data_IF_037735627048
#
_entry.id   IF_037735627048
#
_cell.length_a   1.000
_cell.length_b   1.000
_cell.length_c   1.000
_cell.angle_alpha   90.00
_cell.angle_beta   90.00
_cell.angle_gamma   90.00
#
_symmetry.space_group_name_H-M   'P 1'
#
loop_
_entity.id
_entity.type
_entity.pdbx_description
1 polymer ?
#
# COMPACT_ATOMS: atom_id res chain seq x y z
N UNK A 1 -28.89 18.14 9.57
CA UNK A 1 -28.65 17.74 8.44
C UNK A 1 -26.78 16.75 8.11
N UNK A 2 -26.75 16.46 7.13
CA UNK A 2 -25.57 15.91 7.61
C UNK A 2 -24.42 17.10 6.29
N UNK A 3 -23.21 16.86 6.27
CA UNK A 3 -22.46 17.71 5.18
C UNK A 3 -21.50 16.62 4.19
N UNK A 4 -21.32 17.16 3.23
CA UNK A 4 -20.40 16.01 2.22
C UNK A 4 -19.35 15.59 2.88
N UNK A 5 -18.65 16.08 3.94
CA UNK A 5 -17.43 15.76 4.22
C UNK A 5 -18.15 14.30 5.76
N UNK A 6 -18.91 14.60 6.32
CA UNK A 6 -19.28 13.55 6.95
C UNK A 6 -20.13 12.80 6.28
N UNK A 7 -20.76 12.27 4.65
CA UNK A 7 -20.67 11.28 3.48
C UNK A 7 -19.27 10.64 3.56
N UNK A 8 -18.04 11.30 3.23
CA UNK A 8 -17.16 10.76 2.41
C UNK A 8 -16.51 10.08 3.58
N UNK A 9 -16.15 11.01 4.84
CA UNK A 9 -15.54 9.93 6.14
C UNK A 9 -16.27 8.53 6.54
N UNK A 10 -17.75 8.66 6.64
CA UNK A 10 -18.62 7.70 6.71
C UNK A 10 -18.39 6.48 5.67
N UNK A 11 -18.04 6.95 4.39
CA UNK A 11 -18.19 5.96 3.47
C UNK A 11 -16.64 5.10 3.36
N UNK A 12 -15.40 6.01 3.75
CA UNK A 12 -13.87 5.81 3.82
C UNK A 12 -14.26 4.57 5.03
N UNK A 13 -14.92 4.66 6.13
CA UNK A 13 -15.12 4.10 7.11
C UNK A 13 -15.46 2.61 7.34
N UNK A 14 -16.81 2.71 6.86
CA UNK A 14 -17.17 1.48 5.99
C UNK A 14 -16.75 0.06 4.73
N UNK A 15 -15.97 1.06 3.89
CA UNK A 15 -15.04 0.84 2.87
C UNK A 15 -14.15 -0.21 4.12
N UNK A 16 -13.14 0.30 4.86
CA UNK A 16 -12.44 -0.09 5.58
C UNK A 16 -12.69 -1.24 6.11
N UNK A 17 -13.90 -1.41 7.10
CA UNK A 17 -14.72 -2.30 7.43
C UNK A 17 -15.26 -3.50 6.69
N UNK A 18 -15.26 -3.51 5.76
CA UNK A 18 -15.86 -4.32 4.76
C UNK A 18 -14.34 -4.62 4.18
N UNK A 19 -12.97 -4.11 4.45
CA UNK A 19 -12.06 -4.63 3.39
C UNK A 19 -11.26 -5.45 4.74
N UNK A 20 -12.20 -5.89 6.39
CA UNK A 20 -11.41 -6.58 7.24
C UNK A 20 -10.68 -5.40 8.55
N UNK A 21 -11.15 -4.00 8.42
CA UNK A 21 -10.45 -3.23 9.85
C UNK A 21 -11.28 -3.19 10.77
N UNK A 22 -12.35 -4.22 10.85
CA UNK A 22 -13.25 -4.44 12.17
C UNK A 22 -14.35 -3.43 12.27
N UNK A 23 -15.10 -3.53 13.49
CA UNK A 23 -16.25 -2.30 13.55
C UNK A 23 -16.29 -1.23 13.49
N UNK A 24 -14.84 -1.10 14.79
CA UNK A 24 -14.68 0.13 15.20
C UNK A 24 -13.21 0.60 14.27
N UNK A 25 -13.53 2.06 13.48
CA UNK A 25 -13.35 2.33 12.68
C UNK A 25 -11.66 3.76 12.81
N UNK A 26 -10.96 3.90 13.45
CA UNK A 26 -10.32 5.53 13.58
C UNK A 26 -9.73 5.84 12.33
N UNK A 27 -10.11 6.82 11.69
CA UNK A 27 -9.95 8.02 10.90
C UNK A 27 -9.01 9.46 10.97
N UNK A 28 -7.68 9.56 10.76
CA UNK A 28 -7.41 10.84 10.81
C UNK A 28 -8.08 11.88 10.42
N UNK A 29 -8.45 13.10 10.90
CA UNK A 29 -8.36 14.23 9.91
C UNK A 29 -8.23 15.77 10.07
N UNK A 30 -7.46 16.45 9.44
CA UNK A 30 -6.93 17.47 9.61
C UNK A 30 -8.34 18.64 9.65
N UNK A 31 -7.70 19.79 10.49
CA UNK A 31 -8.46 20.79 10.87
C UNK A 31 -7.42 22.12 10.77
N UNK A 32 -8.36 22.71 10.61
CA UNK A 32 -7.09 24.58 10.28
C UNK A 32 -6.70 24.68 11.60
N UNK A 33 -7.50 24.92 12.55
CA UNK A 33 -7.76 25.35 14.44
C UNK A 33 -7.67 26.76 14.12
N UNK A 34 -8.00 27.43 13.19
CA UNK A 34 -8.21 28.59 13.39
C UNK A 34 -9.31 29.09 13.64
N UNK A 35 -10.01 28.92 14.70
CA UNK A 35 -11.38 29.42 15.08
C UNK A 35 -11.49 31.20 15.40
N UNK A 36 -10.42 31.98 15.85
CA UNK A 36 -10.17 33.02 16.27
C UNK A 36 -9.69 34.14 14.63
N UNK A 37 -11.00 35.30 14.58
CA UNK A 37 -10.38 36.06 13.13
C UNK A 37 -8.95 36.37 13.08
N UNK A 38 -8.92 36.61 14.23
CA UNK A 38 -6.55 37.55 14.35
C UNK A 38 -6.02 36.47 13.81
N UNK A 39 -6.39 35.07 13.85
CA UNK A 39 -5.63 34.03 13.08
C UNK A 39 -5.51 33.24 11.64
N UNK A 40 -6.88 33.96 11.16
CA UNK A 40 -7.51 33.89 9.97
C UNK A 40 -6.21 33.98 8.74
N UNK A 41 -5.39 35.08 9.10
CA UNK A 41 -4.29 35.52 7.98
C UNK A 41 -3.33 35.01 8.45
N UNK A 42 -2.94 34.28 9.55
CA UNK A 42 -1.67 34.05 10.11
C UNK A 42 -0.74 33.24 9.23
N UNK A 43 0.72 32.90 9.03
CA UNK A 43 1.34 32.09 8.67
C UNK A 43 1.64 31.63 9.79
N UNK A 44 1.66 30.46 9.89
CA UNK A 44 2.16 29.36 10.87
C UNK A 44 1.80 27.60 10.62
N UNK A 45 2.19 26.90 11.43
CA UNK A 45 1.56 25.50 11.87
C UNK A 45 0.35 25.35 12.62
N UNK A 46 -0.74 25.96 12.26
CA UNK A 46 -2.28 25.69 13.65
C UNK A 46 -2.78 24.58 13.10
N UNK A 47 -2.44 24.02 11.94
CA UNK A 47 -2.84 22.98 11.85
C UNK A 47 -2.75 21.69 12.92
N UNK A 48 -4.01 21.15 13.23
CA UNK A 48 -4.30 19.98 14.03
C UNK A 48 -4.53 18.77 13.48
N UNK A 49 -4.49 17.52 14.12
CA UNK A 49 -5.57 16.57 14.10
C UNK A 49 -6.53 15.91 14.66
N UNK A 50 -7.78 15.57 14.21
CA UNK A 50 -8.81 14.83 15.45
C UNK A 50 -8.75 13.80 14.74
N UNK A 51 -9.18 12.69 15.62
CA UNK A 51 -9.83 11.12 15.45
C UNK A 51 -11.12 10.93 15.30
N UNK A 52 -11.98 10.44 14.17
CA UNK A 52 -12.92 10.56 13.75
C UNK A 52 -12.91 8.49 14.20
N UNK A 53 -13.73 8.21 15.30
CA UNK A 53 -13.82 6.83 16.03
C UNK A 53 -14.83 6.88 14.87
N UNK A 54 -15.23 5.47 14.52
CA UNK A 54 -16.77 5.44 13.58
C UNK A 54 -17.15 3.83 14.06
N UNK A 55 -18.38 3.65 14.47
CA UNK A 55 -18.83 2.30 15.51
C UNK A 55 -19.71 1.90 14.62
N UNK A 56 -19.49 0.90 13.61
CA UNK A 56 -20.11 0.17 12.97
C UNK A 56 -20.60 -0.70 13.29
N UNK A 57 -20.75 -1.45 14.56
CA UNK A 57 -21.36 -2.53 15.32
C UNK A 57 -22.90 -2.78 15.08
N UNK A 58 -23.30 -4.17 15.15
CA UNK A 58 -24.54 -4.43 14.73
C UNK A 58 -25.06 -3.88 13.43
N UNK A 59 -24.28 -3.91 12.32
CA UNK A 59 -24.87 -3.86 10.81
C UNK A 59 -25.67 -2.81 10.37
N UNK A 60 -25.29 -1.23 10.83
CA UNK A 60 -26.17 -0.35 10.59
C UNK A 60 -26.13 -0.46 9.27
N UNK A 61 -27.72 0.56 8.89
CA UNK A 61 -27.94 1.07 7.22
C UNK A 61 -26.91 2.40 7.30
N UNK A 62 -26.56 2.63 6.10
CA UNK A 62 -25.65 3.69 5.56
C UNK A 62 -26.41 5.13 6.33
N UNK A 63 -27.21 5.22 6.10
CA UNK A 63 -28.01 5.96 7.18
C UNK A 63 -27.87 6.48 8.36
N UNK A 64 -27.98 5.03 9.01
CA UNK A 64 -27.52 5.37 10.10
C UNK A 64 -25.75 5.53 10.77
N UNK A 65 -25.32 5.51 9.96
CA UNK A 65 -23.84 4.95 10.12
C UNK A 65 -23.63 6.08 9.61
N UNK A 66 -23.83 6.69 8.52
CA UNK A 66 -23.85 8.36 8.69
C UNK A 66 -24.71 9.17 9.69
N UNK A 67 -25.43 9.17 10.29
CA UNK A 67 -26.10 9.63 11.28
C UNK A 67 -24.86 9.85 12.51
N UNK A 68 -24.50 8.20 12.55
CA UNK A 68 -23.25 8.33 13.94
C UNK A 68 -21.87 8.79 13.48
N UNK A 69 -21.44 8.89 12.04
CA UNK A 69 -20.38 9.33 11.35
C UNK A 69 -20.36 11.01 11.91
N UNK A 70 -22.28 11.27 11.67
CA UNK A 70 -22.19 12.62 11.43
C UNK A 70 -21.81 13.70 13.21
N UNK A 71 -22.59 12.79 14.48
CA UNK A 71 -22.62 12.79 15.71
C UNK A 71 -20.80 13.02 16.25
N UNK A 72 -20.28 12.35 15.36
CA UNK A 72 -18.71 11.88 15.69
C UNK A 72 -17.67 13.26 15.44
N UNK A 73 -18.32 13.28 14.24
CA UNK A 73 -17.57 14.83 13.56
C UNK A 73 -17.94 16.03 14.10
N UNK A 74 -18.93 15.66 14.72
CA UNK A 74 -19.81 17.11 15.38
C UNK A 74 -18.68 17.38 16.79
N UNK A 75 -18.60 16.23 17.72
CA UNK A 75 -18.20 16.23 18.78
C UNK A 75 -16.27 16.02 18.65
N UNK A 76 -15.71 15.60 17.44
CA UNK A 76 -14.56 15.81 17.30
C UNK A 76 -13.73 17.32 17.19
N UNK A 77 -14.47 17.90 16.37
CA UNK A 77 -14.71 19.57 15.47
C UNK A 77 -15.16 20.45 16.61
N UNK A 78 -16.07 20.03 17.80
CA UNK A 78 -16.28 20.73 18.89
C UNK A 78 -14.73 21.02 20.24
N UNK A 79 -14.09 19.61 20.54
CA UNK A 79 -12.62 19.65 20.75
C UNK A 79 -11.49 20.01 19.83
N UNK A 80 -11.38 20.58 18.69
CA UNK A 80 -10.63 20.59 17.63
C UNK A 80 -9.30 21.53 18.16
N UNK A 81 -9.15 21.85 19.21
CA UNK A 81 -7.92 22.63 19.74
C UNK A 81 -7.24 22.09 21.11
N UNK A 82 -7.66 20.81 21.43
CA UNK A 82 -6.73 19.65 21.75
C UNK A 82 -5.66 19.20 21.17
N UNK A 83 -4.40 19.33 21.35
CA UNK A 83 -3.33 19.18 20.42
C UNK A 83 -2.83 17.41 20.52
N UNK A 84 -3.18 17.25 19.54
CA UNK A 84 -2.89 15.14 19.18
C UNK A 84 -2.15 14.85 19.90
N UNK A 85 -0.77 15.72 20.27
CA UNK A 85 0.18 15.05 21.21
C UNK A 85 -0.18 14.66 22.54
N UNK A 86 -1.16 15.64 23.03
CA UNK A 86 -1.95 15.64 24.37
C UNK A 86 -2.61 14.42 24.36
N UNK A 87 -3.65 14.35 23.39
CA UNK A 87 -4.24 13.11 23.43
C UNK A 87 -3.59 11.76 23.39
N UNK A 88 -2.57 11.68 22.84
CA UNK A 88 -1.86 10.19 22.44
C UNK A 88 -0.95 10.41 23.91
N UNK A 89 -0.25 11.29 24.41
CA UNK A 89 0.00 11.13 26.18
C UNK A 89 -0.79 10.78 27.26
N UNK A 90 -1.94 11.21 26.94
CA UNK A 90 -2.84 10.72 28.02
C UNK A 90 -3.61 9.45 27.79
N UNK A 91 -3.94 9.00 26.57
CA UNK A 91 -4.41 7.69 26.13
C UNK A 91 -3.24 6.77 26.27
N UNK A 92 -2.20 7.12 26.22
CA UNK A 92 -0.46 6.03 26.20
C UNK A 92 -0.49 4.64 25.43
N UNK A 93 -1.26 4.81 24.35
CA UNK A 93 -1.26 3.64 24.12
C UNK A 93 0.26 2.37 23.45
N UNK A 94 0.18 1.62 23.24
CA UNK A 94 1.74 1.12 22.61
C UNK A 94 2.03 0.97 21.51
N UNK A 95 3.02 1.45 22.00
CA UNK A 95 4.37 2.42 20.96
C UNK A 95 5.03 1.19 19.75
N UNK A 96 4.68 1.90 18.44
CA UNK A 96 4.90 0.89 17.35
C UNK A 96 5.89 1.77 16.86
N UNK A 97 7.48 1.76 16.04
CA UNK A 97 7.69 2.46 15.15
C UNK A 97 7.37 2.71 14.01
N UNK A 98 6.23 1.51 13.50
CA UNK A 98 5.93 1.24 12.04
C UNK A 98 4.50 2.09 11.82
N UNK A 99 3.65 2.37 13.14
CA UNK A 99 2.37 2.67 13.09
C UNK A 99 2.12 3.93 13.74
N UNK A 100 0.84 5.02 13.48
CA UNK A 100 0.89 5.81 14.35
C UNK A 100 -0.21 5.32 15.46
N UNK A 101 0.52 5.99 16.49
CA UNK A 101 -0.62 5.51 17.48
C UNK A 101 -1.61 5.33 18.00
N UNK A 102 -2.75 6.03 17.19
CA UNK A 102 -4.27 6.40 17.40
C UNK A 102 -4.67 5.62 15.78
N UNK A 103 -4.17 6.01 14.63
CA UNK A 103 -5.59 5.82 13.50
C UNK A 103 -4.04 5.43 12.01
N UNK A 104 -4.14 4.91 11.08
CA UNK A 104 -3.49 4.35 10.23
C UNK A 104 -4.06 4.91 8.75
N UNK A 105 -5.23 5.62 8.98
CA UNK A 105 -5.73 5.67 7.55
C UNK A 105 -6.30 7.31 7.89
N UNK A 106 -6.26 8.42 6.80
CA UNK A 106 -6.35 9.74 6.86
C UNK A 106 -7.52 10.30 6.18
N UNK A 107 -8.48 10.58 6.30
CA UNK A 107 -8.81 11.73 5.28
C UNK A 107 -9.03 13.07 5.36
N UNK A 108 -9.07 13.99 4.58
CA UNK A 108 -8.70 15.26 3.78
C UNK A 108 -10.02 15.66 3.27
N UNK A 109 -10.69 16.75 3.44
CA UNK A 109 -11.35 17.38 2.06
C UNK A 109 -11.22 18.84 2.14
N UNK A 110 -10.83 19.61 0.90
CA UNK A 110 -10.93 20.90 0.92
C UNK A 110 -11.95 21.63 -0.30
N UNK A 111 -12.87 22.49 0.70
CA UNK A 111 -13.92 23.15 -0.35
C UNK A 111 -13.29 23.79 -1.22
N UNK A 112 -13.95 24.51 -2.40
CA UNK A 112 -13.72 25.19 -3.58
C UNK A 112 -13.11 26.15 -3.24
N UNK A 113 -13.03 26.77 -2.27
CA UNK A 113 -11.89 27.77 -1.86
C UNK A 113 -10.45 27.62 -1.29
N UNK A 114 -10.18 26.41 -1.05
CA UNK A 114 -8.91 25.79 -1.22
C UNK A 114 -8.39 24.95 -3.06
N UNK A 115 -9.44 25.52 -3.52
CA UNK A 115 -9.02 24.56 -5.09
C UNK A 115 -7.81 25.80 -5.81
N UNK A 116 -6.77 25.21 -6.16
CA UNK A 116 -5.76 25.74 -6.44
C UNK A 116 -5.58 25.79 -8.24
N UNK A 117 -6.40 27.67 -7.94
CA UNK A 117 -6.49 28.10 -9.35
C UNK A 117 -5.26 29.60 -9.76
N UNK A 118 -5.47 29.55 -10.88
CA UNK A 118 -4.71 31.02 -12.16
C UNK A 118 -5.32 31.77 -11.08
N UNK A 119 -4.16 33.03 -10.60
CA UNK A 119 -4.54 33.93 -10.07
C UNK A 119 -3.95 35.04 -10.60
N UNK A 120 -4.54 36.36 -10.75
CA UNK A 120 -3.54 37.51 -10.77
C UNK A 120 -3.00 38.06 -9.59
N UNK A 121 -1.57 38.14 -9.46
CA UNK A 121 -0.81 38.48 -8.78
C UNK A 121 -0.89 39.94 -8.20
N UNK A 122 -1.04 41.03 -9.21
CA UNK A 122 -1.33 42.66 -9.33
C UNK A 122 -3.00 42.65 -10.06
N UNK A 123 -3.58 43.98 -9.69
CA UNK A 123 -4.44 44.12 -9.80
C UNK A 123 -4.39 44.49 -11.62
N UNK A 124 -3.44 45.14 -11.90
CA UNK A 124 -2.80 45.31 -13.64
C UNK A 124 -2.93 44.51 -14.25
N UNK A 125 -2.86 42.37 -13.89
CA UNK A 125 -2.69 41.95 -14.81
C UNK A 125 -1.54 41.46 -15.55
N UNK A 126 -0.68 42.02 -15.51
CA UNK A 126 0.92 41.75 -15.55
C UNK A 126 1.32 40.76 -15.36
N UNK A 127 1.09 40.22 -13.71
CA UNK A 127 1.62 39.28 -13.57
C UNK A 127 0.88 37.65 -13.10
N UNK A 128 0.99 36.58 -13.51
CA UNK A 128 -0.26 35.43 -13.01
C UNK A 128 0.69 34.32 -12.41
N UNK A 129 0.45 34.15 -11.23
CA UNK A 129 0.09 32.90 -10.48
C UNK A 129 -0.22 31.95 -11.21
N UNK A 130 0.31 30.64 -11.41
CA UNK A 130 -0.15 29.31 -12.04
C UNK A 130 0.31 28.29 -11.18
N UNK A 131 -0.80 27.55 -10.46
CA UNK A 131 -0.16 26.38 -9.76
C UNK A 131 0.60 25.30 -10.89
N UNK A 132 1.51 24.48 -10.02
CA UNK A 132 1.49 23.39 -10.94
C UNK A 132 1.49 22.20 -10.15
N UNK A 133 0.94 20.63 -10.89
CA UNK A 133 0.55 20.04 -9.85
C UNK A 133 1.77 19.35 -9.31
N UNK A 134 1.98 19.02 -8.20
CA UNK A 134 3.16 17.90 -8.20
C UNK A 134 2.50 16.12 -7.67
N UNK A 135 3.46 15.82 -8.80
CA UNK A 135 3.23 14.61 -9.38
C UNK A 135 3.71 13.33 -8.80
N UNK A 136 4.03 13.69 -7.22
CA UNK A 136 4.36 12.58 -6.33
C UNK A 136 3.77 13.38 -4.97
N UNK A 137 3.03 12.13 -4.32
CA UNK A 137 2.64 12.01 -3.03
C UNK A 137 3.12 11.28 -2.28
N UNK A 138 3.66 10.93 -0.89
CA UNK A 138 3.83 10.51 0.12
C UNK A 138 3.45 9.97 1.57
N UNK A 139 2.42 8.65 1.07
CA UNK A 139 1.81 8.64 2.60
C UNK A 139 3.00 8.28 3.76
N UNK A 140 3.15 8.73 4.81
CA UNK A 140 3.03 8.42 6.56
C UNK A 140 2.64 7.48 7.07
N UNK A 141 1.41 7.17 6.62
CA UNK A 141 0.52 6.26 7.09
C UNK A 141 -0.21 4.78 6.11
N UNK A 142 -0.79 4.15 6.50
CA UNK A 142 -1.07 3.16 5.34
C UNK A 142 -1.96 3.73 4.18
N UNK A 143 -2.90 4.65 4.41
CA UNK A 143 -3.68 5.19 3.52
C UNK A 143 -4.03 6.49 4.02
N UNK A 144 -3.78 7.54 2.83
CA UNK A 144 -4.35 8.87 2.98
C UNK A 144 -5.12 9.30 1.88
N UNK A 145 -6.73 9.69 2.23
CA UNK A 145 -7.45 9.86 0.92
C UNK A 145 -7.70 11.45 1.20
N UNK A 146 -7.21 11.95 -0.18
CA UNK A 146 -7.68 13.70 -0.33
C UNK A 146 -8.25 14.10 -1.16
N UNK A 147 -9.37 14.58 -0.93
CA UNK A 147 -10.96 14.93 -1.30
C UNK A 147 -11.27 16.37 -1.58
N UNK A 148 -10.73 16.78 -2.97
CA UNK A 148 -10.42 18.27 -3.28
C UNK A 148 -12.01 18.54 -4.43
N UNK A 149 -12.45 19.72 -4.15
CA UNK A 149 -13.33 20.68 -5.06
C UNK A 149 -12.93 21.07 -6.07
N UNK A 150 -13.03 20.85 -7.24
CA UNK A 150 -12.47 21.48 -8.39
C UNK A 150 -13.34 22.89 -8.91
N UNK A 151 -12.94 23.89 -9.28
CA UNK A 151 -13.23 25.47 -9.82
C UNK A 151 -14.82 24.71 -10.97
N UNK A 152 -14.55 23.50 -11.10
CA UNK A 152 -16.21 23.02 -12.00
C UNK A 152 -16.61 22.10 -10.89
N UNK A 153 -16.79 22.52 -9.80
CA UNK A 153 -17.62 21.66 -8.81
C UNK A 153 -17.55 20.52 -9.07
N UNK A 154 -16.45 19.41 -9.36
CA UNK A 154 -16.31 17.84 -9.60
C UNK A 154 -15.22 17.99 -8.35
N UNK A 155 -15.41 16.34 -8.27
CA UNK A 155 -14.48 15.60 -6.55
C UNK A 155 -13.34 15.27 -7.23
N UNK A 156 -12.40 15.90 -7.17
CA UNK A 156 -10.83 15.13 -7.28
C UNK A 156 -10.55 14.59 -6.13
N UNK A 157 -10.37 13.05 -6.43
CA UNK A 157 -10.27 12.45 -4.88
C UNK A 157 -8.76 11.38 -5.44
N UNK A 158 -7.90 11.56 -4.58
CA UNK A 158 -6.58 11.40 -4.49
C UNK A 158 -6.32 9.98 -3.36
N UNK A 159 -5.94 8.87 -3.73
CA UNK A 159 -5.81 7.71 -3.14
C UNK A 159 -4.16 7.92 -2.85
N UNK A 160 -3.29 8.18 -1.44
CA UNK A 160 -1.97 7.63 -1.51
C UNK A 160 -1.45 6.76 -0.29
N UNK A 161 -1.42 5.73 -0.90
CA UNK A 161 -0.99 4.69 -0.32
C UNK A 161 0.79 4.44 0.02
N UNK A 162 0.86 3.23 1.29
CA UNK A 162 2.17 3.00 1.41
C UNK A 162 2.67 2.12 0.56
N UNK A 163 3.62 2.44 -0.46
CA UNK A 163 4.11 1.53 -1.39
C UNK A 163 4.92 -0.27 -0.68
N UNK A 164 5.44 0.37 0.45
CA UNK A 164 5.76 -0.56 1.16
C UNK A 164 4.76 -1.88 1.63
N UNK A 165 3.39 -1.74 1.87
CA UNK A 165 2.13 -2.12 2.38
C UNK A 165 1.46 -2.04 1.07
N UNK A 166 1.11 -1.15 -0.08
CA UNK A 166 0.25 -1.53 -1.30
C UNK A 166 0.80 -1.58 -2.72
N UNK A 167 0.31 -2.34 -3.47
CA UNK A 167 0.71 -2.11 -4.86
C UNK A 167 -0.26 -1.57 -5.71
N UNK A 168 0.14 -0.94 -6.70
CA UNK A 168 -0.67 -0.11 -7.41
C UNK A 168 -2.14 -0.64 -7.79
N UNK A 169 -2.29 -1.68 -8.14
CA UNK A 169 -3.42 -2.67 -8.37
C UNK A 169 -4.51 -2.69 -7.60
N UNK A 170 -3.82 -2.82 -6.11
CA UNK A 170 -4.25 -2.84 -4.56
C UNK A 170 -5.07 -1.25 -5.02
N UNK A 171 -4.70 -0.34 -4.47
CA UNK A 171 -5.00 0.99 -4.63
C UNK A 171 -5.91 1.10 -5.42
N UNK A 172 -6.25 1.03 -6.80
CA UNK A 172 -7.03 0.68 -7.56
C UNK A 172 -8.36 0.49 -7.43
N UNK A 173 -8.40 -1.09 -6.61
CA UNK A 173 -9.25 -1.45 -6.26
C UNK A 173 -9.98 -0.99 -5.25
N UNK A 174 -9.49 -0.41 -4.11
CA UNK A 174 -9.67 0.53 -3.15
C UNK A 174 -10.25 1.83 -3.44
N UNK A 175 -10.15 2.47 -4.69
CA UNK A 175 -10.40 3.63 -5.33
C UNK A 175 -11.97 3.44 -5.93
N UNK A 176 -11.84 2.09 -6.67
CA UNK A 176 -13.04 1.70 -7.20
C UNK A 176 -13.98 0.89 -6.00
N UNK A 177 -13.87 0.60 -5.17
CA UNK A 177 -14.56 0.62 -3.92
C UNK A 177 -15.21 1.66 -3.30
N UNK A 178 -14.40 3.13 -2.65
CA UNK A 178 -14.37 4.00 -2.60
C UNK A 178 -15.71 4.52 -3.33
N UNK A 179 -15.60 4.49 -4.47
CA UNK A 179 -16.87 5.02 -5.64
C UNK A 179 -17.53 4.15 -5.30
N UNK A 180 -17.88 2.90 -5.28
CA UNK A 180 -18.94 1.85 -5.11
C UNK A 180 -19.76 2.47 -3.75
N UNK A 181 -18.77 2.85 -2.72
CA UNK A 181 -19.62 3.03 -1.27
C UNK A 181 -20.48 4.60 -1.30
N UNK A 182 -19.78 5.64 -2.35
CA UNK A 182 -20.62 6.73 -2.42
C UNK A 182 -21.60 6.62 -3.21
N UNK A 183 -21.67 5.77 -4.34
CA UNK A 183 -22.82 5.71 -5.35
C UNK A 183 -23.90 4.76 -3.91
N UNK A 184 -23.60 4.30 -3.33
CA UNK A 184 -24.42 3.35 -2.62
C UNK A 184 -25.33 4.37 -1.42
N UNK A 185 -24.23 5.03 -0.82
CA UNK A 185 -25.10 6.70 -0.20
C UNK A 185 -25.90 7.09 -0.72
N UNK A 186 -25.92 7.83 -2.39
CA UNK A 186 -26.62 8.50 -3.46
C UNK A 186 -28.07 7.79 -3.43
N UNK A 187 -27.73 6.59 -3.33
CA UNK A 187 -29.21 5.04 -4.66
C UNK A 187 -29.56 4.51 -3.77
N UNK A 188 -29.23 4.16 -2.49
CA UNK A 188 -29.65 3.07 -1.81
C UNK A 188 -29.05 2.96 -0.16
N UNK A 189 -29.64 4.46 0.22
CA UNK A 189 -29.19 4.78 1.78
C UNK A 189 -29.51 3.77 3.14
N UNK A 190 -30.68 3.03 2.29
CA UNK A 190 -31.64 2.63 4.18
C UNK A 190 -30.69 1.24 3.32
N UNK A 191 -30.01 1.04 2.85
CA UNK A 191 -29.11 -1.07 2.94
C UNK A 191 -28.95 -0.80 3.83
N UNK A 192 -28.01 -2.00 4.53
CA UNK A 192 -27.69 -2.47 5.78
C UNK A 192 -25.95 -2.64 5.00
N UNK A 193 -25.11 -2.15 6.28
CA UNK A 193 -23.73 -2.28 5.37
C UNK A 193 -22.98 -3.56 5.05
N UNK A 194 -23.42 -4.49 5.50
CA UNK A 194 -23.03 -5.62 5.05
C UNK A 194 -23.40 -6.50 3.32
N UNK A 195 -24.53 -5.91 3.37
CA UNK A 195 -25.44 -6.02 1.96
C UNK A 195 -24.40 -4.74 1.12
N UNK A 196 -23.51 -4.26 0.99
CA UNK A 196 -22.58 -3.15 0.09
C UNK A 196 -21.91 -4.17 -0.39
N UNK A 197 -22.04 -4.15 -1.63
CA UNK A 197 -21.00 -4.75 -2.65
C UNK A 197 -19.98 -3.53 -3.15
N UNK A 198 -18.78 -4.33 -2.83
CA UNK A 198 -18.20 -3.39 -2.99
C UNK A 198 -17.11 -3.72 -4.26
N UNK A 199 -16.77 -4.75 -4.46
CA UNK A 199 -16.43 -5.36 -5.89
C UNK A 199 -17.37 -4.62 -7.07
N UNK A 200 -16.40 -4.37 -8.42
CA UNK A 200 -16.90 -3.83 -9.35
C UNK A 200 -17.85 -5.37 -10.24
N UNK A 201 -19.11 -4.63 -10.61
CA UNK A 201 -19.83 -5.73 -10.76
C UNK A 201 -19.45 -6.53 -12.09
N UNK A 202 -18.49 -6.18 -12.96
CA UNK A 202 -18.12 -7.39 -13.79
C UNK A 202 -17.02 -8.23 -13.20
N UNK A 203 -16.26 -7.65 -11.73
CA UNK A 203 -15.13 -9.06 -11.07
C UNK A 203 -16.01 -9.68 -10.13
N UNK A 204 -17.42 -9.48 -9.91
CA UNK A 204 -18.59 -10.35 -9.28
C UNK A 204 -19.14 -10.76 -10.37
N UNK A 205 -19.12 -10.67 -11.52
CA UNK A 205 -19.77 -11.41 -12.56
C UNK A 205 -18.52 -12.28 -13.06
N UNK A 206 -17.10 -12.13 -12.89
CA UNK A 206 -15.97 -13.15 -12.89
C UNK A 206 -16.16 -14.20 -11.99
N UNK A 207 -16.50 -13.52 -10.88
CA UNK A 207 -16.47 -14.64 -9.59
C UNK A 207 -17.22 -15.85 -9.68
N UNK A 208 -18.72 -15.50 -10.14
CA UNK A 208 -20.09 -15.91 -10.26
C UNK A 208 -19.88 -16.93 -11.46
N UNK A 209 -19.33 -16.25 -12.38
CA UNK A 209 -19.36 -17.08 -13.83
C UNK A 209 -18.74 -19.04 -13.01
N UNK A 210 -19.68 -19.50 -13.83
CA UNK A 210 -19.06 -21.01 -13.48
C UNK A 210 -17.36 -20.78 -13.74
N UNK A 211 -17.07 -21.83 -13.38
CA UNK A 211 -15.48 -22.28 -13.18
C UNK A 211 -15.46 -22.44 -14.84
N UNK A 212 -14.83 -21.61 -15.50
CA UNK A 212 -13.89 -22.15 -16.61
C UNK A 212 -13.32 -23.08 -16.79
N UNK A 213 -13.39 -23.96 -17.01
CA UNK A 213 -12.61 -25.59 -16.85
C UNK A 213 -11.56 -24.66 -17.40
N UNK A 214 -10.13 -24.73 -16.48
CA UNK A 214 -8.99 -24.53 -17.03
C UNK A 214 -9.01 -26.01 -17.71
N UNK A 215 -8.95 -25.56 -18.73
CA UNK A 215 -8.27 -27.14 -19.69
C UNK A 215 -6.99 -26.69 -18.72
N UNK A 216 -6.80 -27.69 -18.17
CA UNK A 216 -5.94 -28.21 -17.73
C UNK A 216 -4.97 -28.13 -19.10
N UNK A 217 -4.10 -26.79 -18.97
CA UNK A 217 -3.05 -26.81 -19.88
C UNK A 217 -2.60 -28.20 -19.38
N UNK A 218 -2.68 -29.21 -20.05
CA UNK A 218 -1.67 -29.95 -20.03
C UNK A 218 -0.20 -29.13 -20.69
N UNK A 219 0.12 -28.69 -19.65
CA UNK A 219 1.42 -28.03 -19.65
C UNK A 219 2.22 -29.03 -20.97
N UNK A 220 2.45 -28.88 -22.39
CA UNK A 220 3.21 -28.96 -23.20
C UNK A 220 4.62 -28.91 -22.22
N UNK A 221 5.22 -30.71 -21.98
CA UNK A 221 6.20 -30.41 -20.92
C UNK A 221 7.10 -29.43 -20.90
N UNK A 222 6.68 -28.18 -20.21
CA UNK A 222 8.40 -27.61 -19.92
C UNK A 222 9.52 -28.53 -19.80
N UNK A 223 10.20 -27.69 -21.05
CA UNK A 223 11.51 -28.81 -21.31
C UNK A 223 11.99 -28.57 -19.43
N UNK A 224 12.21 -29.07 -18.93
CA UNK A 224 12.51 -29.34 -17.45
C UNK A 224 13.94 -29.65 -17.50
N UNK A 225 14.82 -29.61 -16.51
CA UNK A 225 16.02 -30.02 -16.18
C UNK A 225 15.99 -31.45 -16.61
N UNK A 226 17.11 -32.00 -16.79
CA UNK A 226 17.06 -33.53 -16.44
C UNK A 226 16.60 -34.35 -15.76
N UNK A 227 16.27 -34.87 -16.59
CA UNK A 227 15.01 -36.06 -15.41
C UNK A 227 16.40 -36.60 -13.96
N UNK A 228 17.64 -36.84 -14.14
CA UNK A 228 18.40 -36.68 -12.84
C UNK A 228 18.48 -35.84 -12.51
N UNK A 229 18.80 -34.42 -12.53
CA UNK A 229 18.85 -33.37 -11.71
C UNK A 229 17.03 -33.61 -11.06
N UNK A 230 16.34 -33.44 -11.58
CA UNK A 230 14.96 -33.22 -10.76
C UNK A 230 14.56 -34.47 -9.98
N UNK A 231 15.15 -36.14 -9.90
CA UNK A 231 15.18 -36.74 -9.16
C UNK A 231 15.68 -36.80 -8.04
N UNK A 232 17.07 -36.18 -8.04
CA UNK A 232 18.25 -35.93 -7.23
C UNK A 232 17.63 -34.51 -6.45
N UNK A 233 17.17 -33.40 -6.91
CA UNK A 233 16.71 -32.61 -6.07
C UNK A 233 15.50 -32.89 -5.48
N UNK A 234 14.74 -34.02 -5.72
CA UNK A 234 13.52 -33.96 -5.21
C UNK A 234 13.38 -35.51 -3.78
N UNK A 235 14.74 -35.85 -4.42
CA UNK A 235 15.16 -37.06 -3.14
C UNK A 235 15.92 -36.12 -2.02
N UNK A 236 17.27 -35.05 -2.15
CA UNK A 236 17.20 -34.36 -0.99
C UNK A 236 15.56 -33.58 -0.55
N UNK A 237 15.21 -33.41 -0.89
CA UNK A 237 14.19 -32.27 -0.52
C UNK A 237 13.29 -33.36 0.77
N UNK A 238 12.60 -34.22 0.16
CA UNK A 238 12.29 -35.39 0.73
C UNK A 238 12.79 -35.65 2.25
N UNK A 239 14.11 -35.89 2.23
CA UNK A 239 15.00 -36.24 3.49
C UNK A 239 14.76 -34.94 4.35
N UNK A 240 14.67 -33.96 3.27
CA UNK A 240 15.45 -32.43 4.49
C UNK A 240 13.79 -32.07 5.02
N UNK A 241 13.05 -32.48 4.69
CA UNK A 241 11.54 -31.91 5.34
C UNK A 241 10.98 -32.85 5.75
N UNK A 242 11.22 -34.07 5.75
CA UNK A 242 10.56 -35.86 6.29
C UNK A 242 9.36 -35.81 5.59
N UNK A 243 9.33 -36.07 4.39
CA UNK A 243 8.38 -35.99 3.35
C UNK A 243 8.43 -36.90 2.53
N UNK A 244 7.15 -37.33 1.57
CA UNK A 244 7.22 -38.41 0.62
C UNK A 244 6.12 -37.97 -0.71
N UNK A 245 6.70 -38.77 -1.48
CA UNK A 245 5.70 -37.89 -2.72
C UNK A 245 5.50 -36.49 -3.24
N UNK A 246 6.95 -36.10 -3.28
CA UNK A 246 6.74 -34.82 -4.02
C UNK A 246 7.26 -34.94 -5.56
N UNK A 247 6.43 -34.04 -6.16
CA UNK A 247 6.27 -34.31 -7.65
C UNK A 247 6.73 -32.91 -8.36
N UNK A 248 7.50 -32.84 -9.64
CA UNK A 248 8.21 -32.12 -10.38
C UNK A 248 7.58 -30.92 -10.56
N UNK A 249 6.31 -30.43 -10.43
CA UNK A 249 5.62 -28.91 -10.37
C UNK A 249 5.32 -28.94 -8.95
N UNK A 250 5.29 -29.46 -7.75
CA UNK A 250 5.27 -28.95 -6.48
C UNK A 250 6.25 -27.40 -5.82
N UNK A 251 5.81 -26.72 -5.13
CA UNK A 251 6.37 -25.92 -5.27
C UNK A 251 6.97 -25.65 -3.97
N UNK A 252 8.06 -25.60 -3.49
CA UNK A 252 9.22 -25.77 -2.53
C UNK A 252 8.70 -25.22 -0.69
N UNK A 253 7.75 -23.41 -1.00
CA UNK A 253 7.47 -23.33 -0.01
C UNK A 253 5.88 -23.62 0.50
N UNK A 254 5.10 -24.37 -0.77
CA UNK A 254 3.85 -24.77 -0.47
C UNK A 254 3.60 -25.80 0.58
N UNK A 255 5.73 -27.11 0.24
CA UNK A 255 5.42 -28.30 1.08
C UNK A 255 6.62 -27.95 2.50
N UNK A 256 6.15 -26.42 2.95
CA UNK A 256 6.38 -26.12 4.39
C UNK A 256 8.05 -25.84 4.33
N UNK A 257 8.75 -25.74 2.90
CA UNK A 257 9.90 -25.02 3.01
C UNK A 257 10.44 -23.87 3.80
N UNK A 258 11.67 -23.40 4.14
CA UNK A 258 11.71 -22.08 5.02
C UNK A 258 13.13 -22.16 4.43
N UNK A 259 14.00 -20.84 4.28
CA UNK A 259 15.27 -20.19 4.05
C UNK A 259 16.17 -21.18 4.98
N UNK A 260 16.17 -21.78 5.72
CA UNK A 260 17.11 -22.50 6.79
C UNK A 260 17.17 -23.74 5.96
N UNK A 261 16.00 -24.65 4.88
CA UNK A 261 15.53 -25.63 4.61
C UNK A 261 16.78 -25.17 3.04
N UNK A 262 15.84 -24.00 2.52
CA UNK A 262 16.73 -23.58 1.49
C UNK A 262 18.37 -24.19 1.06
N UNK A 263 18.84 -23.11 2.60
CA UNK A 263 20.22 -23.14 2.39
C UNK A 263 21.45 -24.41 2.68
N UNK A 264 20.43 -25.37 3.70
CA UNK A 264 21.09 -26.84 3.68
C UNK A 264 20.78 -27.81 2.28
N UNK A 265 19.31 -27.61 1.46
CA UNK A 265 18.98 -27.71 0.34
C UNK A 265 20.56 -28.20 -0.60
N UNK A 266 20.81 -26.64 -1.00
CA UNK A 266 21.85 -26.22 -1.71
C UNK A 266 22.87 -26.46 -1.33
N UNK A 267 23.50 -26.77 -0.19
CA UNK A 267 24.55 -26.95 0.72
C UNK A 267 24.86 -28.64 -0.10
N UNK A 268 23.29 -29.15 0.81
CA UNK A 268 23.38 -31.20 0.31
C UNK A 268 23.90 -31.13 -1.36
N UNK A 269 22.83 -30.11 -2.29
CA UNK A 269 23.25 -30.81 -3.78
C UNK A 269 24.53 -30.14 -4.42
N UNK A 270 25.52 -28.89 -3.75
CA UNK A 270 26.40 -28.71 -4.02
C UNK A 270 27.54 -29.69 -3.98
N UNK A 271 27.47 -30.61 -2.72
CA UNK A 271 28.25 -31.76 -2.41
C UNK A 271 27.96 -32.74 -3.70
N UNK A 272 27.19 -32.94 -3.80
CA UNK A 272 26.46 -33.81 -5.33
C UNK A 272 27.41 -32.90 -6.47
N UNK A 273 27.70 -31.84 -6.84
CA UNK A 273 28.68 -31.52 -7.98
C UNK A 273 27.09 -30.84 -9.02
N UNK A 274 25.94 -30.57 -7.93
CA UNK A 274 24.96 -29.66 -8.64
C UNK A 274 25.15 -27.94 -8.46
N UNK A 275 25.10 -27.16 -9.21
CA UNK A 275 25.63 -26.01 -9.40
C UNK A 275 24.34 -25.13 -9.19
N UNK A 276 23.93 -25.37 -7.42
CA UNK A 276 22.72 -25.08 -7.28
C UNK A 276 22.93 -24.28 -5.87
N UNK A 277 22.25 -22.93 -6.00
CA UNK A 277 22.50 -21.69 -5.02
C UNK A 277 20.96 -21.52 -4.57
N UNK A 278 21.23 -20.72 -2.83
CA UNK A 278 19.82 -20.96 -2.33
C UNK A 278 18.83 -19.68 -3.36
N UNK A 279 19.49 -18.62 -3.66
CA UNK A 279 18.38 -18.14 -4.77
C UNK A 279 17.66 -18.69 -6.06
N UNK A 280 18.13 -19.59 -6.38
CA UNK A 280 17.63 -20.58 -7.30
C UNK A 280 16.42 -20.62 -6.60
N UNK A 281 15.86 -21.13 -5.52
CA UNK A 281 14.93 -21.28 -4.75
C UNK A 281 13.58 -20.44 -4.63
N UNK A 282 14.47 -19.22 -4.54
CA UNK A 282 12.87 -18.11 -4.57
C UNK A 282 13.06 -17.61 -6.16
N UNK A 283 13.63 -17.89 -7.02
CA UNK A 283 13.57 -17.73 -8.75
C UNK A 283 12.33 -18.62 -9.11
N UNK A 284 12.88 -19.48 -8.79
CA UNK A 284 11.82 -20.54 -9.52
C UNK A 284 11.17 -21.34 -8.65
N UNK A 285 9.85 -21.50 -9.18
CA UNK A 285 8.01 -21.63 -8.22
C UNK A 285 8.24 -23.02 -7.83
N UNK A 286 8.69 -24.30 -9.21
CA UNK A 286 8.71 -25.61 -9.39
C UNK A 286 10.17 -26.20 -9.25
N UNK A 287 9.95 -27.39 -8.77
CA UNK A 287 11.10 -27.95 -9.01
C UNK A 287 11.64 -28.98 -10.21
N UNK A 288 10.90 -28.75 -11.54
CA UNK A 288 11.04 -28.46 -12.58
C UNK A 288 11.92 -27.63 -13.42
N UNK A 289 11.39 -26.30 -12.76
CA UNK A 289 12.08 -24.78 -12.97
C UNK A 289 14.03 -25.26 -12.35
N UNK A 290 13.25 -25.07 -11.49
CA UNK A 290 14.91 -25.32 -10.48
C UNK A 290 16.00 -26.59 -11.06
N UNK A 291 15.68 -27.28 -11.58
CA UNK A 291 16.34 -28.46 -12.41
C UNK A 291 16.91 -27.78 -13.59
N UNK A 292 15.80 -27.39 -14.68
CA UNK A 292 16.58 -26.29 -15.71
C UNK A 292 17.50 -25.26 -15.34
N UNK A 293 17.19 -24.71 -13.99
CA UNK A 293 18.03 -23.94 -13.90
C UNK A 293 19.67 -24.31 -13.43
N UNK A 294 20.14 -25.11 -12.93
CA UNK A 294 21.06 -26.32 -12.43
C UNK A 294 21.51 -26.87 -13.83
N UNK A 295 20.80 -27.17 -14.18
CA UNK A 295 21.69 -27.58 -15.45
C UNK A 295 22.15 -26.96 -16.65
N UNK A 296 21.26 -25.85 -16.50
CA UNK A 296 21.77 -24.57 -17.60
C UNK A 296 23.02 -24.12 -17.00
N UNK A 297 23.58 -24.05 -15.50
CA UNK A 297 24.34 -23.44 -14.88
C UNK A 297 25.24 -24.75 -15.23
N UNK A 298 24.99 -25.69 -15.36
CA UNK A 298 25.92 -26.97 -15.56
C UNK A 298 27.07 -27.05 -16.82
N UNK A 299 26.27 -26.92 -18.04
CA UNK A 299 26.44 -26.56 -19.33
C UNK A 299 28.15 -25.50 -19.07
N UNK A 300 29.13 -25.94 -20.16
CA UNK A 300 30.52 -25.32 -19.92
C UNK A 300 29.84 -24.31 -21.11
N UNK A 301 29.99 -23.15 -20.42
CA UNK A 301 30.02 -22.09 -21.29
C UNK A 301 31.24 -21.65 -22.34
N UNK A 302 31.25 -22.35 -23.69
CA UNK A 302 31.66 -21.90 -25.04
C UNK A 302 30.88 -20.51 -25.23
N UNK A 303 32.02 -19.40 -25.10
CA UNK A 303 31.74 -18.38 -25.67
C UNK A 303 30.59 -17.46 -24.61
N UNK A 304 30.92 -17.06 -23.62
CA UNK A 304 30.25 -16.26 -23.16
C UNK A 304 31.54 -15.08 -22.83
N UNK A 305 30.97 -13.83 -23.76
CA UNK A 305 32.24 -12.53 -23.58
C UNK A 305 31.08 -11.88 -21.94
N UNK A 306 32.12 -11.67 -20.93
CA UNK A 306 32.34 -10.98 -19.67
C UNK A 306 31.24 -9.89 -19.83
N UNK A 307 30.18 -9.90 -19.95
CA UNK A 307 28.82 -8.98 -19.17
C UNK A 307 28.62 -9.12 -17.84
N UNK A 308 30.03 -8.61 -17.12
CA UNK A 308 29.37 -8.30 -15.37
C UNK A 308 28.48 -7.12 -15.44
N UNK A 309 27.23 -7.76 -15.39
CA UNK A 309 26.23 -6.65 -15.60
C UNK A 309 26.37 -6.52 -13.29
N UNK A 310 27.25 -5.25 -13.75
CA UNK A 310 27.88 -4.49 -12.34
C UNK A 310 25.94 -3.54 -11.76
N UNK A 311 25.23 -4.30 -10.99
CA UNK A 311 24.08 -3.61 -10.18
C UNK A 311 24.34 -3.02 -9.63
N UNK A 312 24.45 -1.59 -10.57
CA UNK A 312 24.30 -0.13 -9.44
C UNK A 312 22.80 -0.13 -8.79
N UNK A 313 23.30 0.50 -7.37
CA UNK A 313 21.88 0.46 -6.68
C UNK A 313 21.34 1.75 -7.74
N UNK A 314 19.72 1.55 -7.64
CA UNK A 314 19.14 2.86 -8.35
C UNK A 314 19.15 4.28 -7.49
N UNK A 315 20.02 5.11 -7.33
CA UNK A 315 19.55 6.44 -6.42
C UNK A 315 18.90 7.11 -6.78
N UNK A 316 17.91 7.25 -6.41
CA UNK A 316 16.39 8.21 -6.41
C UNK A 316 16.35 9.48 -6.88
N UNK A 317 17.47 9.88 -6.77
CA UNK A 317 18.15 11.43 -6.52
C UNK A 317 18.26 11.90 -8.12
N UNK A 318 18.75 11.47 -8.81
CA UNK A 318 19.36 11.71 -10.19
C UNK A 318 21.16 12.16 -10.40
N UNK A 319 21.61 12.13 -8.59
CA UNK A 319 22.80 13.00 -9.27
C UNK A 319 23.63 11.73 -9.33
N UNK A 320 25.24 12.02 -9.54
CA UNK A 320 26.27 11.40 -9.92
C UNK A 320 26.60 10.84 -8.58
N UNK A 321 27.29 9.36 -8.30
CA UNK A 321 27.43 9.12 -7.14
C UNK A 321 28.49 9.65 -6.09
N UNK A 322 29.38 10.38 -7.01
CA UNK A 322 30.68 10.87 -6.82
C UNK A 322 30.02 12.28 -6.14
N UNK A 323 29.52 12.93 -6.55
CA UNK A 323 28.80 14.45 -6.20
C UNK A 323 28.09 13.81 -4.42
N UNK A 324 27.31 12.52 -4.48
CA UNK A 324 26.53 12.43 -3.75
C UNK A 324 27.71 11.53 -2.42
N UNK A 325 28.68 10.77 -2.72
CA UNK A 325 30.03 10.66 -1.35
C UNK A 325 30.60 11.98 -1.32
N UNK A 326 30.94 12.85 -1.93
CA UNK A 326 31.60 14.15 -1.68
C UNK A 326 30.56 15.09 -1.27
N UNK A 327 29.44 14.85 -0.83
CA UNK A 327 27.86 15.76 -0.09
C UNK A 327 27.98 14.81 1.25
N UNK A 328 27.86 13.76 1.20
CA UNK A 328 27.83 12.59 2.59
C UNK A 328 28.89 13.18 3.31
N UNK A 329 30.59 13.29 2.80
CA UNK A 329 31.40 13.55 3.68
C UNK A 329 31.66 14.97 3.70
N UNK A 330 30.67 15.85 3.23
CA UNK A 330 30.78 17.31 3.55
C UNK A 330 29.73 17.56 5.00
N UNK A 331 29.03 16.93 5.42
CA UNK A 331 28.57 16.22 6.04
C UNK A 331 28.70 15.94 7.56
N UNK A 332 29.67 14.70 6.99
CA UNK A 332 30.07 14.08 8.32
C UNK A 332 31.52 15.01 9.25
N UNK A 333 32.06 16.09 8.18
CA UNK A 333 33.21 16.24 8.76
C UNK A 333 32.57 18.63 9.42
N UNK A 334 31.28 19.07 9.30
CA UNK A 334 31.08 19.43 9.77
C UNK A 334 30.50 19.15 11.09
N UNK A 335 30.20 17.83 11.43
CA UNK A 335 29.49 17.55 13.01
C UNK A 335 31.00 17.26 13.60
N UNK A 336 32.17 17.28 13.15
CA UNK A 336 33.43 17.18 14.26
C UNK A 336 34.27 18.55 14.10
N UNK A 337 33.46 19.56 13.83
CA UNK A 337 34.14 20.79 13.91
C UNK A 337 34.05 21.94 15.03
N UNK A 338 32.92 21.35 16.27
CA UNK A 338 32.29 21.95 16.96
C UNK A 338 32.47 21.68 18.34
N UNK A 339 33.95 21.23 19.03
CA UNK A 339 34.07 21.58 20.38
C UNK A 339 35.19 22.62 20.48
#
# INVERSE_FOLDING_TARGET
>A
GATEFMVYQAALAILLHKLGGGTDIALGSPVASRLESATANLFGLFANVVVLRNDLSGDPTLRTALTRGRDTVLDAFAHQELPIERLVEALNPPRRRSRNPLYQHMIHFRGEDWALASRKLTDTGETTIIPLPIDFEVSLLDLDVGINVTPRHELDVRLVANADLYQPATVALIAAALNTTLDAFATTPDLPVSAVQLLPTADLARLLAPPTSAAVASSEPAAGGSVETERVLIALLEQLLDITGVDRDDNFFALGGDSIVAVRWSAQATAQSLAFTPAMVFEHMTIAELAAAVDAAAEPRSGATDLAQDYTPMSASGLDPDVLATLAASWLNESRGQS
#
